data_IF_580751131684
#
_entry.id   IF_580751131684
#
_cell.length_a   1.000
_cell.length_b   1.000
_cell.length_c   1.000
_cell.angle_alpha   90.00
_cell.angle_beta   90.00
_cell.angle_gamma   90.00
#
_symmetry.space_group_name_H-M   'P 1'
#
loop_
_entity.id
_entity.type
_entity.pdbx_description
1 polymer ?
#
# COMPACT_ATOMS: atom_id res chain seq x y z
N UNK A 1 -4.90 19.68 8.28
CA UNK A 1 -6.11 19.48 8.82
C UNK A 1 -6.13 19.79 10.50
N UNK A 2 -7.09 20.07 11.11
CA UNK A 2 -7.11 20.42 12.39
C UNK A 2 -7.32 19.64 12.97
N UNK A 3 -6.94 19.16 14.53
CA UNK A 3 -6.93 18.17 15.13
C UNK A 3 -8.61 17.72 15.07
N UNK A 4 -9.61 18.24 15.05
CA UNK A 4 -10.94 18.25 15.30
C UNK A 4 -11.50 17.93 13.72
N UNK A 5 -10.69 17.66 12.71
CA UNK A 5 -11.05 17.04 11.11
C UNK A 5 -10.17 16.14 11.14
N UNK A 6 -9.05 15.39 11.63
CA UNK A 6 -8.04 13.99 12.25
C UNK A 6 -9.46 13.43 12.65
N UNK A 7 -10.15 13.55 13.91
CA UNK A 7 -11.05 12.87 14.38
C UNK A 7 -11.80 13.01 14.00
N UNK A 8 -12.91 13.65 12.65
CA UNK A 8 -13.63 13.39 11.99
C UNK A 8 -13.36 11.95 10.80
N UNK A 9 -12.20 12.27 10.33
CA UNK A 9 -11.87 11.60 9.47
C UNK A 9 -11.66 10.09 10.17
N UNK A 10 -11.41 9.83 11.54
CA UNK A 10 -11.54 8.56 12.16
C UNK A 10 -12.62 8.18 12.86
N UNK A 11 -13.35 9.07 12.79
CA UNK A 11 -15.28 8.34 13.48
C UNK A 11 -15.82 8.26 11.44
N UNK A 12 -15.33 8.77 10.77
CA UNK A 12 -15.75 8.75 9.40
C UNK A 12 -15.24 6.99 9.13
N UNK A 13 -13.94 6.80 9.23
CA UNK A 13 -13.45 5.42 8.94
C UNK A 13 -14.14 4.33 9.80
N UNK A 14 -14.58 4.84 10.95
CA UNK A 14 -15.30 3.81 11.64
C UNK A 14 -16.48 3.63 11.31
N UNK A 15 -17.77 4.65 10.49
CA UNK A 15 -18.88 4.83 10.24
C UNK A 15 -18.53 3.75 8.92
N UNK A 16 -18.09 3.32 8.23
CA UNK A 16 -17.91 2.39 6.90
C UNK A 16 -17.72 1.30 7.61
N UNK A 17 -18.21 0.66 8.83
CA UNK A 17 -17.61 -0.61 9.29
C UNK A 17 -19.27 -1.41 9.42
N UNK A 18 -19.89 -1.22 7.99
CA UNK A 18 -20.86 -2.50 7.66
C UNK A 18 -19.60 -3.76 6.55
N UNK A 19 -18.68 -3.70 6.32
CA UNK A 19 -18.22 -4.62 5.68
C UNK A 19 -17.32 -5.69 6.78
N UNK A 20 -17.96 -6.92 6.43
CA UNK A 20 -17.41 -8.28 6.95
C UNK A 20 -16.26 -8.81 6.22
N UNK A 21 -15.27 -8.90 6.69
CA UNK A 21 -14.48 -9.43 5.84
C UNK A 21 -14.36 -11.05 5.05
N UNK A 22 -14.42 -11.38 4.52
CA UNK A 22 -14.77 -12.80 4.30
C UNK A 22 -13.95 -13.86 4.70
N UNK A 23 -14.87 -14.85 4.73
CA UNK A 23 -13.90 -16.38 5.16
C UNK A 23 -12.99 -16.04 4.60
N UNK A 24 -11.73 -17.15 5.62
CA UNK A 24 -10.43 -17.63 5.24
C UNK A 24 -10.64 -18.69 3.88
N UNK A 25 -10.02 -18.56 2.91
CA UNK A 25 -9.94 -20.01 2.47
C UNK A 25 -8.62 -19.99 1.75
N UNK A 26 -8.09 -21.40 1.34
CA UNK A 26 -7.00 -21.19 0.68
C UNK A 26 -6.92 -21.36 -0.91
N UNK A 27 -5.94 -20.50 -1.44
CA UNK A 27 -6.34 -21.41 -2.92
C UNK A 27 -6.35 -22.32 -3.33
N UNK A 28 -6.15 -23.60 -2.42
CA UNK A 28 -6.24 -24.84 -2.98
C UNK A 28 -7.74 -25.17 -2.80
N UNK A 29 -8.35 -24.72 -1.87
CA UNK A 29 -9.76 -24.69 -2.03
C UNK A 29 -10.98 -24.20 -2.33
N UNK A 30 -10.37 -22.96 -2.85
CA UNK A 30 -11.11 -22.87 -3.98
C UNK A 30 -11.11 -22.76 -5.37
N UNK A 31 -9.66 -23.52 -5.55
CA UNK A 31 -9.56 -24.31 -6.51
C UNK A 31 -10.34 -25.66 -7.15
N UNK A 32 -10.31 -26.51 -5.83
CA UNK A 32 -11.36 -27.45 -5.31
C UNK A 32 -12.86 -27.68 -5.61
N UNK A 33 -13.32 -26.20 -5.23
CA UNK A 33 -14.07 -26.01 -5.09
C UNK A 33 -14.78 -25.67 -6.58
N UNK A 34 -16.40 -26.46 -6.90
CA UNK A 34 -16.86 -26.65 -8.00
C UNK A 34 -16.27 -27.38 -9.35
N UNK A 35 -15.17 -27.97 -8.82
CA UNK A 35 -14.65 -28.39 -9.58
C UNK A 35 -15.07 -29.32 -11.47
N UNK A 36 -16.70 -29.45 -11.34
CA UNK A 36 -17.54 -29.80 -12.35
C UNK A 36 -17.93 -28.48 -13.10
N UNK A 37 -17.83 -27.78 -12.58
CA UNK A 37 -18.39 -26.13 -12.86
C UNK A 37 -17.55 -25.85 -14.45
N UNK A 38 -17.42 -25.58 -15.77
CA UNK A 38 -16.62 -25.58 -16.64
C UNK A 38 -16.52 -23.55 -16.17
N UNK A 39 -17.62 -22.66 -16.06
CA UNK A 39 -17.67 -21.64 -16.12
C UNK A 39 -16.82 -21.50 -14.97
N UNK A 40 -17.10 -21.64 -13.61
CA UNK A 40 -16.44 -21.16 -12.30
C UNK A 40 -14.87 -21.60 -12.69
N UNK A 41 -14.87 -22.79 -13.35
CA UNK A 41 -12.93 -23.12 -13.97
C UNK A 41 -12.79 -22.21 -14.66
N UNK A 42 -13.37 -21.61 -15.73
CA UNK A 42 -13.18 -20.28 -16.44
C UNK A 42 -12.52 -19.24 -15.92
N UNK A 43 -13.53 -18.82 -14.71
CA UNK A 43 -13.27 -17.64 -14.02
C UNK A 43 -12.38 -17.78 -13.15
N UNK A 44 -12.21 -19.01 -12.19
CA UNK A 44 -10.79 -19.12 -11.93
C UNK A 44 -9.67 -18.81 -12.09
N UNK A 45 -9.87 -19.62 -13.31
CA UNK A 45 -8.23 -19.35 -13.81
C UNK A 45 -8.11 -18.02 -14.58
N UNK A 46 -8.94 -17.02 -14.75
CA UNK A 46 -9.36 -15.85 -15.51
C UNK A 46 -8.34 -14.74 -14.37
N UNK A 47 -8.95 -15.14 -12.92
CA UNK A 47 -8.68 -14.44 -11.59
C UNK A 47 -7.14 -14.65 -11.01
N UNK A 48 -6.91 -16.35 -10.81
CA UNK A 48 -5.72 -16.81 -10.35
C UNK A 48 -4.81 -16.73 -11.02
N UNK A 49 -5.11 -16.82 -12.31
CA UNK A 49 -3.72 -17.42 -13.39
C UNK A 49 -2.89 -18.32 -13.01
N UNK A 50 -1.56 -18.20 -13.01
CA UNK A 50 -0.35 -19.22 -12.41
C UNK A 50 -0.43 -19.56 -11.56
N UNK A 51 -1.31 -19.42 -10.28
CA UNK A 51 -1.69 -19.78 -9.38
C UNK A 51 -2.50 -20.86 -9.15
N UNK A 52 -3.39 -20.99 -10.16
CA UNK A 52 -4.72 -22.44 -10.75
C UNK A 52 -3.68 -23.34 -10.63
N UNK A 53 -2.68 -23.08 -11.42
CA UNK A 53 -1.49 -24.40 -11.67
C UNK A 53 -0.67 -24.91 -10.78
N UNK A 54 0.00 -24.11 -9.67
CA UNK A 54 0.83 -24.37 -9.81
C UNK A 54 1.48 -23.15 -8.19
N UNK A 55 1.93 -23.40 -7.17
CA UNK A 55 1.81 -22.71 -6.07
C UNK A 55 3.01 -21.89 -6.39
N UNK A 56 2.50 -20.69 -6.36
CA UNK A 56 3.16 -19.06 -6.61
C UNK A 56 4.12 -18.70 -5.44
N UNK A 57 5.27 -18.96 -5.31
CA UNK A 57 6.71 -18.38 -4.28
C UNK A 57 7.87 -17.64 -5.27
N UNK A 58 8.01 -16.21 -5.11
CA UNK A 58 8.81 -15.54 -5.34
C UNK A 58 9.83 -15.59 -4.54
N UNK A 59 9.69 -15.73 -3.01
CA UNK A 59 10.74 -15.91 -2.16
C UNK A 59 10.43 -16.87 -1.15
N UNK A 60 11.04 -18.07 -1.30
CA UNK A 60 11.09 -18.93 -0.52
C UNK A 60 11.61 -18.90 1.12
N UNK A 61 12.72 -18.04 1.46
CA UNK A 61 13.33 -17.37 2.47
C UNK A 61 12.21 -16.82 3.39
N UNK A 62 11.31 -16.11 2.65
CA UNK A 62 10.74 -14.87 3.34
C UNK A 62 9.27 -15.89 3.63
N UNK A 63 8.89 -16.12 4.73
CA UNK A 63 7.51 -16.36 5.11
C UNK A 63 6.41 -15.13 4.82
N UNK A 64 6.78 -14.43 4.36
CA UNK A 64 5.56 -13.47 4.31
C UNK A 64 4.50 -13.58 3.55
N UNK A 65 3.50 -13.06 3.04
CA UNK A 65 2.70 -13.47 2.29
C UNK A 65 2.44 -12.01 1.00
N UNK A 66 2.73 -11.06 1.71
CA UNK A 66 3.43 -9.89 0.87
C UNK A 66 4.28 -9.84 1.17
N UNK A 67 4.97 -8.98 0.10
CA UNK A 67 6.81 -8.87 -0.15
C UNK A 67 6.32 -7.29 -0.80
N UNK A 68 6.43 -6.42 0.00
CA UNK A 68 6.39 -5.31 -0.37
C UNK A 68 7.90 -5.08 -1.13
N UNK A 69 8.31 -4.39 -1.83
CA UNK A 69 9.30 -4.08 -3.00
C UNK A 69 9.97 -3.04 -2.41
N UNK A 70 8.97 -1.71 -3.26
CA UNK A 70 9.49 -0.77 -2.77
C UNK A 70 7.82 0.40 -3.05
N UNK A 71 8.19 1.75 -2.95
CA UNK A 71 7.59 2.76 -2.87
C UNK A 71 7.87 3.59 -3.57
N UNK A 72 7.07 4.55 -4.82
CA UNK A 72 7.74 5.41 -5.75
C UNK A 72 7.41 6.59 -5.26
N UNK A 73 7.40 7.76 -5.27
CA UNK A 73 6.91 9.30 -5.08
C UNK A 73 7.12 9.38 -7.21
N UNK A 74 5.79 9.71 -7.90
CA UNK A 74 5.16 9.70 -9.04
C UNK A 74 4.95 11.08 -9.04
N UNK A 75 6.00 12.02 -9.88
CA UNK A 75 5.17 13.06 -9.91
C UNK A 75 5.37 13.86 -11.40
N UNK A 76 4.23 14.21 -11.77
CA UNK A 76 4.05 14.66 -13.27
C UNK A 76 5.35 15.78 -13.79
N UNK A 77 5.83 15.12 -15.30
CA UNK A 77 7.50 15.83 -15.69
C UNK A 77 8.08 15.60 -15.09
N UNK A 78 8.10 14.59 -13.93
CA UNK A 78 9.61 14.55 -13.06
C UNK A 78 9.98 13.04 -13.39
N UNK A 79 11.14 12.81 -13.19
CA UNK A 79 12.14 11.28 -12.99
C UNK A 79 11.01 11.00 -11.46
N UNK A 80 10.41 9.44 -11.73
CA UNK A 80 10.39 8.77 -10.33
C UNK A 80 11.34 8.92 -9.53
N UNK A 81 11.22 8.83 -8.10
CA UNK A 81 11.69 8.53 -6.80
C UNK A 81 11.33 7.76 -6.53
N UNK A 82 12.16 7.03 -6.08
CA UNK A 82 12.35 4.88 -5.61
C UNK A 82 12.31 4.52 -4.53
N UNK A 83 12.11 4.32 -3.36
CA UNK A 83 12.05 3.80 -2.16
C UNK A 83 12.09 2.26 -2.17
N UNK A 84 13.00 1.37 -2.01
CA UNK A 84 13.26 -0.02 -2.27
C UNK A 84 12.96 -0.05 -0.79
N UNK A 85 12.32 -1.56 -0.88
CA UNK A 85 11.96 -2.17 0.97
C UNK A 85 11.66 -3.22 1.57
N UNK A 86 12.88 -4.37 0.10
CA UNK A 86 13.54 -5.30 0.17
C UNK A 86 14.61 -5.31 1.27
N UNK A 87 15.79 -4.49 1.61
CA UNK A 87 16.70 -5.07 2.36
C UNK A 87 16.48 -3.71 3.83
N UNK A 88 17.08 -4.37 5.10
CA UNK A 88 17.01 -4.17 6.52
C UNK A 88 17.72 -2.87 6.15
N UNK A 89 18.84 -2.20 5.32
CA UNK A 89 19.72 -1.27 5.20
C UNK A 89 18.52 0.06 5.08
N UNK A 90 18.86 1.06 5.67
CA UNK A 90 18.56 2.67 5.75
C UNK A 90 17.06 3.01 6.13
N UNK A 91 16.37 2.52 7.61
CA UNK A 91 15.15 3.33 8.11
C UNK A 91 15.49 5.31 7.76
N UNK A 92 16.28 5.62 6.41
CA UNK A 92 16.25 7.08 6.71
C UNK A 92 15.91 7.88 5.38
N UNK A 93 15.35 6.56 4.67
CA UNK A 93 14.90 7.40 3.45
C UNK A 93 13.84 8.80 3.48
N UNK A 94 14.30 9.84 2.55
CA UNK A 94 13.77 10.69 2.60
C UNK A 94 12.90 11.33 1.25
N UNK A 95 12.06 11.79 1.06
CA UNK A 95 11.45 12.43 -0.03
C UNK A 95 11.39 13.77 -0.45
N UNK A 96 11.92 14.95 -1.47
CA UNK A 96 11.43 16.23 -1.06
C UNK A 96 10.87 16.67 -2.36
N UNK A 97 9.48 16.90 -2.02
CA UNK A 97 8.58 17.71 -2.83
C UNK A 97 8.31 18.95 -2.95
N UNK A 98 8.38 19.24 -4.13
CA UNK A 98 7.68 20.96 -3.93
C UNK A 98 6.32 21.12 -3.56
N UNK A 99 6.03 22.60 -3.08
CA UNK A 99 4.95 22.77 -1.95
C UNK A 99 3.63 23.05 -3.36
N UNK A 100 2.74 22.56 -3.39
CA UNK A 100 2.17 22.74 -4.70
C UNK A 100 1.70 21.80 -5.61
N UNK A 101 2.73 20.42 -5.76
CA UNK A 101 2.94 19.75 -6.29
C UNK A 101 1.87 18.64 -6.83
N UNK A 102 1.34 18.19 -7.28
CA UNK A 102 0.31 17.23 -7.45
C UNK A 102 1.31 16.12 -7.45
N UNK A 103 0.84 14.54 -6.67
CA UNK A 103 1.82 13.54 -6.88
C UNK A 103 0.89 12.45 -6.37
N UNK A 104 1.44 10.97 -6.84
CA UNK A 104 0.91 10.14 -6.60
C UNK A 104 2.06 9.14 -5.49
N UNK A 105 1.77 7.96 -5.03
CA UNK A 105 2.34 7.04 -4.37
C UNK A 105 2.14 5.81 -5.22
N UNK A 106 3.19 5.23 -6.12
CA UNK A 106 3.22 3.81 -6.39
C UNK A 106 3.69 2.84 -5.79
N UNK A 107 2.94 1.50 -4.96
CA UNK A 107 3.08 0.67 -4.15
C UNK A 107 4.07 -0.35 -5.61
N UNK A 108 4.68 -1.07 -5.37
CA UNK A 108 5.36 -2.15 -6.17
C UNK A 108 5.87 -3.26 -5.17
N UNK A 109 4.69 -4.55 -5.03
CA UNK A 109 4.83 -5.41 -4.30
C UNK A 109 4.67 -7.25 -5.29
N UNK A 110 4.77 -8.45 -4.19
CA UNK A 110 4.69 -9.12 -5.12
C UNK A 110 3.68 -9.74 -4.05
N UNK A 111 2.65 -10.67 -4.29
CA UNK A 111 1.87 -11.81 -3.46
C UNK A 111 2.25 -13.08 -3.21
N UNK A 112 2.22 -13.96 -2.55
CA UNK A 112 3.06 -15.44 -2.85
C UNK A 112 2.04 -16.20 -1.82
N UNK A 113 1.95 -17.68 -2.57
CA UNK A 113 1.65 -18.53 -1.52
C UNK A 113 0.12 -18.00 -1.75
N UNK A 114 -0.90 -17.08 -0.77
CA UNK A 114 -2.67 -17.45 -0.99
C UNK A 114 -2.75 -15.83 -1.53
N UNK A 115 -4.03 -15.53 -1.41
CA UNK A 115 -4.60 -13.90 -2.00
C UNK A 115 -4.61 -13.51 -0.56
N UNK A 116 -4.08 -12.40 -0.78
CA UNK A 116 -4.10 -11.84 0.12
C UNK A 116 -5.54 -10.57 -0.09
N UNK A 117 -6.40 -10.64 0.64
CA UNK A 117 -7.43 -9.87 0.84
C UNK A 117 -8.01 -8.46 1.36
N UNK A 118 -8.22 -7.68 1.14
CA UNK A 118 -8.04 -6.60 1.42
C UNK A 118 -6.78 -5.99 2.19
N UNK A 119 -5.73 -6.00 1.20
CA UNK A 119 -4.23 -5.30 0.99
C UNK A 119 -5.13 -3.82 1.08
N UNK A 120 -4.44 -2.86 2.37
CA UNK A 120 -4.84 -1.58 2.19
C UNK A 120 -3.17 -0.62 2.98
N UNK A 121 -3.59 0.43 2.75
CA UNK A 121 -2.19 0.95 3.18
C UNK A 121 -2.82 2.01 4.02
N UNK A 122 -1.74 2.04 5.41
CA UNK A 122 -2.30 3.18 6.41
C UNK A 122 -0.93 3.83 6.46
N UNK A 123 -1.13 5.47 6.11
CA UNK A 123 -0.08 6.65 6.69
C UNK A 123 -0.99 7.70 8.02
N UNK A 124 0.49 7.81 8.37
CA UNK A 124 0.43 8.67 9.36
C UNK A 124 1.20 9.57 9.48
N UNK A 125 1.12 10.76 9.34
CA UNK A 125 2.01 11.99 8.90
C UNK A 125 1.95 12.51 10.23
N UNK A 126 3.11 12.87 10.40
CA UNK A 126 3.55 13.88 12.18
C UNK A 126 4.66 15.09 11.47
N UNK A 127 4.02 16.40 12.24
CA UNK A 127 5.22 17.27 12.16
C UNK A 127 5.79 17.85 13.55
N UNK A 128 7.03 18.09 14.40
CA UNK A 128 7.10 18.02 15.40
C UNK A 128 6.66 17.05 16.48
N UNK A 129 6.20 16.16 16.19
CA UNK A 129 5.86 15.43 17.16
C UNK A 129 4.22 15.22 16.97
N UNK A 130 4.09 16.19 16.39
CA UNK A 130 2.09 16.19 16.38
C UNK A 130 1.61 15.38 15.16
N UNK A 131 0.50 14.86 15.18
CA UNK A 131 -0.14 14.15 14.41
C UNK A 131 -0.66 15.38 13.62
N UNK A 132 -0.41 15.32 11.64
CA UNK A 132 -0.98 16.49 11.11
C UNK A 132 -1.94 15.83 10.13
N UNK A 133 -2.32 14.49 10.12
CA UNK A 133 -2.43 13.77 8.95
C UNK A 133 -2.57 12.36 9.29
N UNK A 134 -3.42 11.55 8.65
CA UNK A 134 -3.72 10.15 8.52
C UNK A 134 -4.59 9.98 7.48
N UNK A 135 -4.18 8.92 6.77
CA UNK A 135 -4.84 8.39 5.73
C UNK A 135 -5.24 6.82 5.75
N UNK A 136 -5.87 6.09 5.07
CA UNK A 136 -5.98 4.95 4.64
C UNK A 136 -6.62 4.55 3.47
N UNK A 137 -5.25 3.34 2.24
CA UNK A 137 -6.26 3.85 1.33
C UNK A 137 -6.12 1.63 0.38
N UNK A 138 -7.39 1.76 0.71
CA UNK A 138 -7.28 0.24 0.15
C UNK A 138 -7.00 -0.04 -1.18
N UNK A 139 -6.23 -0.95 -1.22
CA UNK A 139 -5.54 -1.42 -2.65
C UNK A 139 -5.95 -2.59 -3.36
N UNK A 140 -7.04 -3.57 -2.39
CA UNK A 140 -7.58 -3.99 -3.13
C UNK A 140 -7.19 -5.74 -2.56
N UNK A 141 -8.06 -6.70 -3.55
CA UNK A 141 -7.50 -8.02 -3.36
C UNK A 141 -6.89 -8.64 -4.34
N UNK A 142 -5.57 -9.54 -3.80
CA UNK A 142 -4.28 -10.15 -5.38
C UNK A 142 -3.73 -11.46 -4.76
N UNK A 143 -3.98 -11.81 -5.77
CA UNK A 143 -3.73 -13.19 -6.15
C UNK A 143 -2.47 -13.74 -6.54
N UNK A 144 -1.72 -14.34 -5.85
CA UNK A 144 -0.11 -15.39 -5.86
C UNK A 144 0.37 -14.90 -7.50
N UNK A 145 1.39 -14.06 -7.57
CA UNK A 145 2.18 -13.91 -8.88
C UNK A 145 3.43 -13.54 -9.22
N UNK A 146 3.80 -14.49 -9.91
CA UNK A 146 5.47 -14.42 -9.99
C UNK A 146 5.67 -12.97 -10.48
N UNK A 147 5.23 -12.26 -11.17
CA UNK A 147 5.35 -10.81 -12.03
C UNK A 147 4.96 -10.08 -10.64
N UNK A 148 5.86 -8.67 -10.82
CA UNK A 148 5.25 -7.57 -9.86
C UNK A 148 4.09 -6.71 -9.70
N UNK A 149 3.40 -7.36 -8.85
CA UNK A 149 1.98 -6.61 -8.63
C UNK A 149 2.33 -4.62 -8.48
N UNK A 150 0.87 -3.75 -8.84
CA UNK A 150 1.32 -2.66 -8.24
C UNK A 150 -0.13 -1.86 -7.80
N UNK A 151 -0.02 -0.79 -6.97
CA UNK A 151 -0.55 -0.08 -6.71
C UNK A 151 -0.75 1.34 -6.50
N UNK A 152 -1.29 2.67 -7.21
CA UNK A 152 -0.82 3.92 -7.48
C UNK A 152 -2.33 4.47 -6.29
N UNK A 153 -1.70 5.35 -5.72
CA UNK A 153 -2.51 6.02 -4.81
C UNK A 153 -3.59 6.65 -5.71
N UNK A 154 -4.91 7.55 -5.68
CA UNK A 154 -5.13 8.92 -5.94
C UNK A 154 -4.19 9.95 -5.89
N UNK A 155 -4.38 10.79 -7.12
CA UNK A 155 -4.12 12.70 -7.22
C UNK A 155 -4.22 13.01 -5.54
N UNK A 156 -2.90 13.70 -4.73
CA UNK A 156 -3.07 14.31 -3.93
C UNK A 156 -1.96 15.00 -4.06
N UNK A 157 -2.26 16.35 -3.32
CA UNK A 157 -0.98 18.11 -3.75
C UNK A 157 -0.44 17.97 -2.25
N UNK A 158 0.33 18.36 -2.30
CA UNK A 158 1.70 18.83 -1.20
C UNK A 158 0.93 20.58 -0.61
N UNK A 159 0.81 20.10 0.20
CA UNK A 159 0.42 21.58 0.94
C UNK A 159 1.52 22.78 0.91
N UNK A 160 0.74 24.02 0.15
CA UNK A 160 1.29 25.54 0.40
C UNK A 160 2.15 26.45 1.33
N UNK A 161 2.77 27.18 1.06
CA UNK A 161 2.89 28.35 1.92
C UNK A 161 4.08 27.82 3.01
N UNK A 162 4.67 29.63 3.44
CA UNK A 162 5.54 29.51 4.33
C UNK A 162 5.16 28.26 5.59
N UNK A 163 3.96 28.24 5.74
CA UNK A 163 3.87 27.49 7.56
C UNK A 163 4.03 25.79 6.90
N UNK A 164 3.81 25.79 5.67
CA UNK A 164 3.60 24.78 5.57
C UNK A 164 4.80 23.30 5.50
N UNK A 165 5.86 24.60 4.60
CA UNK A 165 6.96 23.89 4.21
C UNK A 165 7.90 23.78 5.35
N UNK A 166 8.51 22.68 5.10
CA UNK A 166 9.73 22.03 6.06
C UNK A 166 9.30 20.06 6.26
N UNK A 167 9.98 19.57 7.29
CA UNK A 167 10.16 18.17 7.46
C UNK A 167 9.13 17.42 8.19
N UNK A 168 8.26 16.43 7.58
CA UNK A 168 7.50 15.83 8.09
C UNK A 168 7.77 14.11 8.43
N UNK A 169 7.67 13.22 9.34
CA UNK A 169 7.50 12.06 9.91
C UNK A 169 6.69 11.62 9.22
N UNK A 170 6.84 10.79 8.19
CA UNK A 170 5.55 9.57 7.84
C UNK A 170 5.47 7.74 8.37
N UNK A 171 4.92 7.39 8.71
CA UNK A 171 4.75 6.17 9.75
C UNK A 171 3.59 5.79 8.40
N UNK A 172 4.35 4.61 7.72
CA UNK A 172 3.78 3.78 6.79
C UNK A 172 3.38 2.04 6.98
N UNK A 173 2.15 1.64 6.89
CA UNK A 173 1.93 0.67 7.52
C UNK A 173 0.81 -0.24 6.19
N UNK A 174 1.27 -1.10 5.98
CA UNK A 174 0.96 -2.20 4.58
C UNK A 174 0.29 -3.45 5.52
N UNK A 175 -0.93 -3.60 5.42
CA UNK A 175 -1.63 -4.66 6.00
C UNK A 175 -2.80 -5.17 5.17
N UNK A 176 -3.67 -6.36 5.81
CA UNK A 176 -4.95 -6.37 5.15
C UNK A 176 -6.02 -6.72 6.31
N UNK A 177 -6.80 -7.28 5.84
CA UNK A 177 -8.19 -7.58 6.34
C UNK A 177 -8.34 -8.75 7.16
N UNK A 178 -7.31 -9.42 7.11
CA UNK A 178 -6.68 -10.67 8.33
C UNK A 178 -6.13 -10.01 9.42
N UNK A 179 -5.70 -9.14 9.59
CA UNK A 179 -4.99 -8.52 10.91
C UNK A 179 -4.00 -8.30 10.92
N UNK A 180 -3.23 -8.98 9.36
CA UNK A 180 -1.67 -9.36 9.25
C UNK A 180 -0.83 -7.70 9.13
N UNK A 181 0.31 -7.76 9.97
CA UNK A 181 1.18 -6.28 9.79
C UNK A 181 2.24 -6.70 8.62
N UNK A 182 2.31 -6.76 7.31
CA UNK A 182 3.02 -7.08 6.48
C UNK A 182 4.38 -6.28 6.06
N UNK A 183 4.39 -5.34 6.50
CA UNK A 183 5.19 -4.27 6.42
C UNK A 183 5.00 -2.73 7.08
N UNK A 184 5.76 -2.49 8.21
CA UNK A 184 5.56 -1.29 8.78
C UNK A 184 7.07 -0.67 9.01
N UNK A 185 7.36 0.53 8.58
CA UNK A 185 8.20 1.24 8.09
C UNK A 185 8.16 3.14 8.63
N UNK A 186 9.12 3.63 8.73
CA UNK A 186 9.00 5.04 8.71
C UNK A 186 9.80 5.87 8.07
N UNK A 187 9.28 7.18 7.45
CA UNK A 187 10.54 8.02 6.64
C UNK A 187 10.08 9.03 6.45
N UNK A 188 10.88 10.23 5.74
CA UNK A 188 10.70 11.43 5.75
C UNK A 188 10.50 12.02 4.51
N UNK A 189 9.26 13.00 4.70
CA UNK A 189 9.03 13.93 3.50
C UNK A 189 9.26 15.60 3.74
N UNK A 190 10.05 16.33 3.28
CA UNK A 190 10.68 17.36 2.91
C UNK A 190 9.46 18.49 1.88
N UNK A 191 8.80 19.03 2.50
CA UNK A 191 8.03 20.08 1.64
C UNK A 191 8.70 21.37 1.42
N UNK A 192 9.48 21.75 0.16
CA UNK A 192 10.39 22.79 0.22
C UNK A 192 9.83 23.65 -0.94
N UNK A 193 9.82 24.97 -1.21
CA UNK A 193 9.67 25.77 -1.90
C UNK A 193 10.24 25.50 -3.09
N UNK A 194 10.74 25.03 -4.09
CA UNK A 194 11.13 24.64 -5.48
C UNK A 194 11.38 23.15 -4.90
N UNK A 195 11.82 22.03 -5.58
CA UNK A 195 12.40 20.75 -6.00
C UNK A 195 13.61 21.29 -5.27
N UNK A 196 14.34 21.08 -4.30
CA UNK A 196 16.16 20.60 -4.33
C UNK A 196 16.89 20.79 -5.39
N UNK A 197 17.98 21.16 -5.53
CA UNK A 197 18.87 21.00 -6.43
C UNK A 197 19.50 19.62 -6.48
#
# INVERSE_FOLDING_TARGET
MSVEEIQEQQELDAEQENYVPPAQKSVSEIIAADANDESLNRYKQALLGQAKSEQVIVDANDPRNVLVRSITLVVEDRPDITMRLDNEQSNEASFTIKEGAAYRIRFDFHVQREICTGLKYVQKVTRHSIPVDRETFMMGSYAPKMELQSFITPVDEAPSGLLHRGTYKVKSQVCDDDGHDWLSWTWTLEIAKDWGD
#
